data_IF_169912568059
#
_entry.id   IF_169912568059
#
_cell.length_a   1.000
_cell.length_b   1.000
_cell.length_c   1.000
_cell.angle_alpha   90.00
_cell.angle_beta   90.00
_cell.angle_gamma   90.00
#
_symmetry.space_group_name_H-M   'P 1'
#
loop_
_entity.id
_entity.type
_entity.pdbx_description
1 polymer ?
#
# COMPACT_ATOMS: atom_id res chain seq x y z
N UNK A 1 26.72 41.83 -14.78
CA UNK A 1 25.45 41.19 -15.12
C UNK A 1 25.23 39.69 -15.65
N UNK A 2 25.69 39.04 -16.22
CA UNK A 2 25.98 38.05 -17.24
C UNK A 2 26.98 36.88 -16.44
N UNK A 3 27.23 36.94 -15.37
CA UNK A 3 27.68 35.75 -14.34
C UNK A 3 26.48 35.80 -13.31
N UNK A 4 25.89 36.78 -12.85
CA UNK A 4 24.74 36.48 -11.65
C UNK A 4 22.98 35.99 -12.54
N UNK A 5 23.12 36.25 -14.05
CA UNK A 5 22.12 35.52 -15.01
C UNK A 5 22.69 34.04 -15.13
N UNK A 6 23.63 33.31 -15.58
CA UNK A 6 23.98 31.77 -15.20
C UNK A 6 23.87 31.12 -14.11
N UNK A 7 24.67 31.91 -12.99
CA UNK A 7 24.03 31.48 -11.37
C UNK A 7 22.43 31.15 -11.23
N UNK A 8 21.56 32.11 -12.04
CA UNK A 8 20.70 31.68 -11.54
C UNK A 8 19.66 30.79 -12.50
N UNK A 9 20.13 31.09 -13.47
CA UNK A 9 19.53 29.32 -14.62
C UNK A 9 20.22 28.15 -14.19
N UNK A 10 21.38 28.31 -13.84
CA UNK A 10 22.14 26.84 -12.73
C UNK A 10 21.08 26.48 -12.01
N UNK A 11 21.05 27.22 -11.13
CA UNK A 11 19.86 27.28 -9.47
C UNK A 11 18.18 26.78 -10.43
N UNK A 12 17.97 27.10 -11.37
CA UNK A 12 16.39 26.74 -12.06
C UNK A 12 16.70 25.84 -12.67
N UNK A 13 17.56 25.38 -12.86
CA UNK A 13 17.52 24.09 -13.84
C UNK A 13 18.39 22.57 -12.97
N UNK A 14 18.35 23.33 -11.85
CA UNK A 14 18.96 22.24 -10.58
C UNK A 14 17.58 21.88 -9.62
N UNK A 15 16.90 23.19 -9.75
CA UNK A 15 15.41 22.96 -9.12
C UNK A 15 15.01 21.98 -10.11
N UNK A 16 14.36 22.19 -10.69
CA UNK A 16 13.70 21.72 -12.18
C UNK A 16 13.83 19.67 -12.23
N UNK A 17 15.59 19.52 -12.14
CA UNK A 17 16.25 18.49 -12.34
C UNK A 17 15.82 17.78 -10.81
N UNK A 18 15.81 18.12 -9.99
CA UNK A 18 15.41 17.75 -8.40
C UNK A 18 13.74 17.61 -8.19
N UNK A 19 13.17 18.67 -8.88
CA UNK A 19 11.77 18.35 -9.14
C UNK A 19 11.00 17.27 -9.80
N UNK A 20 11.92 17.00 -11.13
CA UNK A 20 11.73 15.41 -11.70
C UNK A 20 12.33 14.30 -11.28
N UNK A 21 13.50 14.28 -10.33
CA UNK A 21 13.67 13.44 -9.51
C UNK A 21 13.27 12.46 -8.46
N UNK A 22 12.20 13.28 -7.72
CA UNK A 22 11.55 13.52 -6.57
C UNK A 22 10.41 13.02 -6.87
N UNK A 23 9.95 11.80 -6.59
CA UNK A 23 8.47 10.66 -6.86
C UNK A 23 7.08 11.95 -6.02
N UNK A 24 6.21 11.59 -6.32
CA UNK A 24 4.73 12.16 -5.28
C UNK A 24 4.29 11.04 -4.19
N UNK A 25 4.17 11.87 -2.79
CA UNK A 25 3.40 11.29 -2.04
C UNK A 25 1.95 11.52 -1.71
N UNK A 26 1.49 10.82 -1.61
CA UNK A 26 0.00 10.47 -1.23
C UNK A 26 0.04 10.64 -0.10
N UNK A 27 -1.26 10.74 0.82
CA UNK A 27 -2.07 10.03 1.74
C UNK A 27 -3.41 11.11 1.98
N UNK A 28 -4.07 10.35 2.75
CA UNK A 28 -5.51 10.82 3.36
C UNK A 28 -6.07 9.79 4.05
N UNK A 29 -7.57 10.08 3.96
CA UNK A 29 -8.78 8.84 4.34
C UNK A 29 -9.87 8.83 3.18
N UNK A 30 -9.92 7.62 2.85
CA UNK A 30 -10.80 6.93 2.20
C UNK A 30 -12.04 6.42 2.87
N UNK A 31 -13.23 7.16 2.46
CA UNK A 31 -14.24 6.36 2.54
C UNK A 31 -14.35 4.84 1.99
N UNK A 32 -14.43 5.27 0.94
CA UNK A 32 -14.57 3.73 -0.29
C UNK A 32 -13.09 3.64 -0.84
N UNK A 33 -12.62 2.01 -1.47
CA UNK A 33 -10.85 2.08 -2.46
C UNK A 33 -11.32 2.87 -3.53
N UNK A 34 -12.21 3.01 -3.72
CA UNK A 34 -12.25 4.48 -5.07
C UNK A 34 -11.82 5.70 -5.03
N UNK A 35 -12.17 6.20 -3.60
CA UNK A 35 -11.30 7.36 -3.48
C UNK A 35 -9.48 7.36 -2.97
N UNK A 36 -9.23 6.02 -3.10
CA UNK A 36 -7.76 6.26 -3.03
C UNK A 36 -7.43 6.24 -4.92
N UNK A 37 -6.38 7.33 -4.90
CA UNK A 37 -5.96 7.98 -6.16
C UNK A 37 -4.83 6.47 -6.67
N UNK A 38 -5.03 6.40 -7.90
CA UNK A 38 -4.11 5.59 -8.73
C UNK A 38 -4.73 4.13 -8.36
N UNK A 39 -4.62 3.23 -7.59
CA UNK A 39 -5.09 1.99 -6.96
C UNK A 39 -6.56 1.54 -6.26
N UNK A 40 -7.49 2.29 -6.85
CA UNK A 40 -8.84 2.67 -6.13
C UNK A 40 -9.60 1.59 -6.93
N UNK A 41 -9.69 1.99 -8.33
CA UNK A 41 -10.53 1.07 -9.15
C UNK A 41 -10.43 -0.43 -8.87
N UNK A 42 -9.01 -0.91 -8.62
CA UNK A 42 -8.18 -1.69 -8.54
C UNK A 42 -8.62 -2.69 -7.41
N UNK A 43 -9.51 -1.90 -6.33
CA UNK A 43 -9.28 -2.33 -5.11
C UNK A 43 -10.56 -2.41 -5.02
N UNK A 44 -12.02 -2.39 -5.87
CA UNK A 44 -13.43 -2.38 -6.25
C UNK A 44 -13.77 -3.86 -5.34
N UNK A 45 -13.79 -4.48 -4.92
CA UNK A 45 -13.86 -5.67 -4.34
C UNK A 45 -13.56 -5.94 -2.26
N UNK A 46 -13.21 -4.55 -2.10
CA UNK A 46 -12.69 -4.38 -0.49
C UNK A 46 -13.37 -3.70 -0.24
N UNK A 47 -14.26 -3.81 0.65
CA UNK A 47 -15.28 -3.18 1.09
C UNK A 47 -15.11 -2.56 2.80
N UNK A 48 -14.46 -1.41 3.03
CA UNK A 48 -14.46 -0.71 4.30
C UNK A 48 -15.72 -0.65 5.44
N UNK A 49 -15.69 -0.73 6.53
CA UNK A 49 -16.35 -0.55 7.86
C UNK A 49 -16.59 0.97 8.01
N UNK A 50 -15.21 1.61 8.08
CA UNK A 50 -14.83 2.99 8.32
C UNK A 50 -13.93 3.60 7.49
N UNK A 51 -13.90 5.02 7.72
CA UNK A 51 -13.10 5.46 6.26
C UNK A 51 -11.13 4.44 6.99
N UNK A 52 -11.12 4.41 5.59
CA UNK A 52 -9.50 3.23 5.84
C UNK A 52 -8.27 4.76 5.70
N UNK A 53 -7.59 4.92 6.28
CA UNK A 53 -6.24 5.80 5.88
C UNK A 53 -5.25 4.93 4.86
N UNK A 54 -4.48 5.79 3.57
CA UNK A 54 -3.63 5.61 3.33
C UNK A 54 -2.44 6.13 3.32
N UNK A 55 -1.54 5.76 2.29
CA UNK A 55 -0.03 6.35 2.22
C UNK A 55 0.31 6.10 0.98
N UNK A 56 0.64 7.08 -0.14
CA UNK A 56 0.94 6.57 -1.34
C UNK A 56 2.41 7.31 -1.41
N UNK A 57 3.34 6.35 -2.70
CA UNK A 57 4.47 7.12 -3.01
C UNK A 57 4.64 6.51 -4.61
N UNK A 58 4.41 7.37 -5.89
CA UNK A 58 4.51 7.21 -6.90
C UNK A 58 5.95 7.75 -7.18
N UNK A 59 7.01 6.46 -8.08
CA UNK A 59 7.97 6.81 -8.66
C UNK A 59 8.16 7.89 -9.54
N UNK A 60 8.85 8.72 -9.78
CA UNK A 60 8.61 9.44 -11.24
C UNK A 60 8.97 8.64 -12.34
N UNK A 61 9.68 7.72 -12.65
CA UNK A 61 9.25 6.59 -13.71
C UNK A 61 8.12 5.72 -13.58
N UNK A 62 7.12 6.33 -13.26
CA UNK A 62 5.80 5.17 -13.38
C UNK A 62 6.62 4.10 -11.93
N UNK A 63 5.03 3.98 -11.70
CA UNK A 63 5.14 2.60 -10.55
C UNK A 63 5.48 3.79 -9.09
N UNK A 64 4.79 2.79 -7.99
CA UNK A 64 5.06 3.12 -6.88
C UNK A 64 4.34 1.92 -5.67
N UNK A 65 4.10 2.87 -4.36
CA UNK A 65 3.35 1.92 -3.18
C UNK A 65 2.52 2.10 -2.65
N UNK A 66 1.05 1.73 -2.59
CA UNK A 66 0.71 2.47 -1.39
C UNK A 66 0.59 1.37 -0.04
N UNK A 67 0.43 1.85 1.20
CA UNK A 67 -0.54 1.49 2.04
C UNK A 67 -1.42 1.76 2.63
N UNK A 68 -2.28 0.61 3.00
CA UNK A 68 -3.78 0.98 3.45
C UNK A 68 -3.81 0.59 4.47
N UNK A 69 -4.49 1.19 5.73
CA UNK A 69 -4.86 0.46 7.04
C UNK A 69 -6.17 1.08 7.39
N UNK A 70 -7.47 0.39 7.57
CA UNK A 70 -8.79 0.54 7.92
C UNK A 70 -9.62 -1.21 8.55
N UNK A 71 -10.49 -1.17 8.58
CA UNK A 71 -11.35 -1.80 8.80
C UNK A 71 -12.07 -2.42 7.38
N UNK A 72 -12.49 -3.96 7.49
CA UNK A 72 -12.85 -4.44 6.76
C UNK A 72 -13.84 -5.84 7.26
N UNK A 73 -14.63 -6.42 6.80
CA UNK A 73 -15.16 -7.80 7.02
C UNK A 73 -14.60 -9.19 6.81
N UNK A 74 -14.36 -10.05 7.29
CA UNK A 74 -13.82 -11.21 6.84
C UNK A 74 -14.42 -11.46 5.21
N UNK A 75 -15.34 -11.84 5.46
CA UNK A 75 -15.96 -11.80 3.69
C UNK A 75 -15.49 -10.73 2.82
N UNK A 76 -15.45 -9.73 2.78
CA UNK A 76 -14.65 -8.52 1.91
C UNK A 76 -13.10 -8.93 1.68
N UNK A 77 -12.18 -9.01 3.25
CA UNK A 77 -11.40 -9.17 2.75
C UNK A 77 -10.64 -10.51 1.87
N UNK A 78 -11.43 -11.89 2.14
CA UNK A 78 -11.64 -12.99 1.50
C UNK A 78 -11.88 -12.92 -0.36
N UNK A 79 -12.91 -12.12 -0.39
CA UNK A 79 -13.29 -11.68 -2.03
C UNK A 79 -12.33 -10.90 -2.68
N UNK A 80 -11.60 -9.77 -1.82
CA UNK A 80 -10.67 -9.02 -2.11
C UNK A 80 -9.67 -10.04 -2.84
N UNK A 81 -9.26 -10.89 -2.62
CA UNK A 81 -7.78 -11.14 -2.16
C UNK A 81 -8.26 -12.52 -3.43
N UNK A 82 -9.36 -13.35 -3.74
CA UNK A 82 -9.95 -14.31 -4.53
C UNK A 82 -9.93 -13.66 -5.79
N UNK A 83 -10.51 -12.48 -5.89
CA UNK A 83 -10.18 -11.33 -7.20
C UNK A 83 -9.26 -10.88 -7.58
N UNK A 84 -8.26 -10.43 -6.38
CA UNK A 84 -6.65 -9.94 -6.85
C UNK A 84 -6.31 -11.48 -6.88
N UNK A 85 -6.75 -12.35 -7.28
CA UNK A 85 -5.58 -13.26 -7.45
C UNK A 85 -4.44 -13.81 -6.60
N UNK A 86 -4.62 -13.53 -5.52
CA UNK A 86 -3.27 -13.87 -4.57
C UNK A 86 -3.79 -14.88 -3.55
N UNK A 87 -2.63 -15.13 -3.32
CA UNK A 87 -2.29 -16.67 -1.98
C UNK A 87 -2.78 -16.30 -0.75
N UNK A 88 -3.97 -16.43 -0.33
CA UNK A 88 -4.50 -16.80 0.71
C UNK A 88 -3.96 -17.79 2.04
N UNK A 89 -3.57 -17.39 3.14
CA UNK A 89 -4.06 -18.38 4.45
C UNK A 89 -4.85 -18.22 5.60
N UNK A 90 -5.85 -18.24 5.34
CA UNK A 90 -6.57 -18.22 6.82
C UNK A 90 -6.15 -18.67 8.16
N UNK A 91 -5.83 -19.58 8.25
CA UNK A 91 -4.83 -19.97 9.59
C UNK A 91 -3.70 -19.74 10.25
N UNK A 92 -3.26 -19.07 8.82
CA UNK A 92 -1.85 -18.55 9.03
C UNK A 92 -0.45 -19.33 8.56
N UNK A 93 -0.94 -20.40 8.47
CA UNK A 93 0.43 -21.81 7.83
C UNK A 93 0.52 -21.84 6.86
N UNK A 94 -0.41 -21.25 5.50
CA UNK A 94 0.37 -21.52 4.39
C UNK A 94 0.52 -20.47 3.20
N UNK A 95 1.24 -19.81 4.22
CA UNK A 95 2.80 -19.18 2.83
C UNK A 95 3.87 -19.18 3.29
N UNK A 96 4.52 -19.45 3.20
CA UNK A 96 5.98 -20.06 3.17
C UNK A 96 7.03 -19.02 4.10
N UNK A 97 5.94 -17.84 4.28
CA UNK A 97 6.72 -16.39 4.77
C UNK A 97 5.88 -15.77 5.34
N UNK A 98 5.12 -16.34 6.59
CA UNK A 98 4.55 -15.58 7.76
C UNK A 98 5.55 -14.47 8.14
N UNK A 99 6.95 -14.70 8.45
CA UNK A 99 7.67 -14.44 9.47
C UNK A 99 8.24 -12.98 8.13
N UNK A 100 8.72 -13.35 7.04
CA UNK A 100 8.74 -12.33 5.78
C UNK A 100 7.73 -11.36 5.38
N UNK A 101 6.01 -11.97 5.59
CA UNK A 101 5.45 -10.62 5.55
C UNK A 101 5.33 -9.47 6.12
N UNK A 102 5.70 -10.49 7.88
CA UNK A 102 5.70 -9.44 9.08
C UNK A 102 7.19 -8.50 9.18
N UNK A 103 7.89 -9.04 8.56
CA UNK A 103 9.38 -8.61 8.68
C UNK A 103 9.67 -7.26 7.37
N UNK A 104 8.64 -8.17 6.23
CA UNK A 104 8.46 -6.78 5.12
C UNK A 104 7.45 -5.84 5.25
N UNK A 105 6.22 -5.63 6.64
CA UNK A 105 5.55 -4.65 7.32
C UNK A 105 6.40 -4.10 8.08
N UNK A 106 6.94 -5.01 8.58
CA UNK A 106 7.56 -4.00 10.06
C UNK A 106 8.61 -2.86 9.44
N UNK A 107 9.44 -3.41 8.21
CA UNK A 107 10.69 -2.39 7.71
C UNK A 107 9.94 -1.12 6.93
N UNK A 108 8.69 -1.33 7.00
CA UNK A 108 8.15 -0.02 6.31
C UNK A 108 7.28 0.86 7.50
N UNK A 109 7.54 0.58 8.66
CA UNK A 109 6.64 1.16 9.88
C UNK A 109 5.04 1.18 9.83
N UNK A 110 4.88 0.15 8.97
CA UNK A 110 3.18 -0.22 8.32
C UNK A 110 2.33 -0.69 10.32
N UNK A 111 1.50 0.32 10.97
CA UNK A 111 1.13 -0.39 12.10
C UNK A 111 0.19 -1.52 11.77
N UNK A 112 0.65 -2.50 11.78
CA UNK A 112 0.18 -3.89 11.98
C UNK A 112 -1.03 -4.12 12.91
N UNK A 113 -2.39 -4.83 12.62
CA UNK A 113 -3.11 -4.77 13.85
C UNK A 113 -2.79 -5.15 14.98
N UNK A 114 -2.60 -4.88 16.52
CA UNK A 114 -2.08 -5.42 17.31
C UNK A 114 -1.71 -6.58 17.82
N UNK A 115 -0.41 -7.12 17.56
CA UNK A 115 0.20 -8.23 17.68
C UNK A 115 0.08 -8.34 19.08
N UNK A 116 -0.63 -9.48 19.87
CA UNK A 116 -0.72 -9.76 20.74
C UNK A 116 -0.23 -11.48 21.17
N UNK A 117 0.94 -12.00 21.96
CA UNK A 117 1.04 -13.43 22.19
C UNK A 117 -0.13 -13.98 21.76
N UNK A 118 -0.55 -13.92 22.67
CA UNK A 118 -2.37 -14.56 22.66
C UNK A 118 -3.15 -14.40 21.67
N UNK A 119 -3.08 -13.78 20.49
CA UNK A 119 -4.17 -13.30 19.20
C UNK A 119 -3.16 -12.86 17.97
N UNK A 120 -2.96 -13.88 17.23
CA UNK A 120 -2.14 -14.09 15.70
C UNK A 120 -3.21 -13.02 14.91
N UNK A 121 -3.07 -12.44 13.56
CA UNK A 121 -3.99 -12.29 12.61
C UNK A 121 -4.27 -13.30 12.14
N UNK A 122 -5.75 -13.34 11.71
CA UNK A 122 -6.28 -14.76 10.96
C UNK A 122 -5.65 -14.80 9.70
N UNK A 123 -5.83 -13.76 8.55
CA UNK A 123 -5.96 -13.42 7.39
C UNK A 123 -4.83 -13.04 6.87
N UNK A 124 -3.37 -13.29 6.55
CA UNK A 124 -2.23 -13.39 5.95
C UNK A 124 -2.69 -13.61 4.35
N UNK A 125 -1.95 -12.65 3.71
CA UNK A 125 -2.04 -12.68 1.86
C UNK A 125 -1.21 -12.11 1.28
N UNK A 126 -0.77 -12.62 0.04
CA UNK A 126 0.50 -12.17 -0.78
C UNK A 126 0.84 -13.06 -1.86
N UNK A 127 1.29 -12.21 -2.65
CA UNK A 127 2.04 -13.05 -3.88
C UNK A 127 1.06 -13.30 -4.89
N UNK A 128 1.08 -12.67 -6.37
CA UNK A 128 0.15 -13.45 -7.04
C UNK A 128 -0.71 -12.20 -7.57
N UNK A 129 -1.07 -11.96 -9.12
CA UNK A 129 -2.61 -11.72 -9.68
C UNK A 129 -2.15 -10.52 -10.20
N UNK A 130 -3.14 -9.46 -9.45
CA UNK A 130 -3.28 -7.88 -9.91
C UNK A 130 -2.51 -7.12 -9.93
N UNK A 131 -2.07 -7.38 -8.84
CA UNK A 131 -0.50 -6.11 -8.51
C UNK A 131 0.65 -6.91 -8.65
N UNK A 132 1.72 -6.06 -9.40
CA UNK A 132 2.99 -6.30 -8.97
C UNK A 132 3.27 -7.66 -7.76
N UNK A 133 3.38 -6.13 -6.83
CA UNK A 133 3.30 -6.99 -5.37
C UNK A 133 1.99 -6.79 -4.76
N UNK A 134 1.65 -7.57 -3.69
CA UNK A 134 0.41 -6.85 -2.84
C UNK A 134 1.13 -8.09 -1.36
N UNK A 135 0.81 -7.42 -0.75
CA UNK A 135 0.74 -8.27 1.00
C UNK A 135 -0.07 -7.12 1.64
N UNK A 136 -0.85 -7.99 2.59
CA UNK A 136 -1.61 -7.94 3.64
C UNK A 136 -1.77 -8.85 4.73
N UNK A 137 -2.18 -8.14 6.14
CA UNK A 137 -2.77 -8.56 7.29
C UNK A 137 -4.05 -8.37 7.42
N UNK A 138 -5.05 -9.15 7.78
CA UNK A 138 -5.82 -8.88 8.69
C UNK A 138 -6.05 -9.69 10.03
N UNK A 139 -7.23 -8.87 10.86
CA UNK A 139 -6.87 -9.30 12.37
C UNK A 139 -9.14 -9.38 12.61
N UNK A 140 -9.85 -10.63 12.34
CA UNK A 140 -10.95 -10.95 12.60
C UNK A 140 -11.32 -10.45 14.07
N UNK A 141 -10.62 -10.68 14.52
CA UNK A 141 -10.94 -10.19 16.19
C UNK A 141 -11.09 -8.44 16.16
N UNK A 142 -10.55 -7.79 15.28
CA UNK A 142 -10.61 -6.45 15.31
C UNK A 142 -11.08 -5.80 14.19
N UNK A 143 -11.28 -6.93 13.19
CA UNK A 143 -12.22 -6.50 11.72
C UNK A 143 -10.92 -5.78 11.29
N UNK A 144 -9.89 -5.29 11.94
CA UNK A 144 -8.62 -4.25 11.24
C UNK A 144 -7.88 -5.08 10.17
N UNK A 145 -7.37 -4.77 9.04
CA UNK A 145 -6.69 -5.04 8.26
C UNK A 145 -5.62 -3.71 7.88
N UNK A 146 -4.22 -4.18 7.56
CA UNK A 146 -2.94 -3.72 6.91
C UNK A 146 -2.97 -3.82 5.50
N UNK A 147 -2.79 -3.17 4.48
CA UNK A 147 -2.27 -3.80 2.73
C UNK A 147 -1.26 -2.70 2.54
N UNK A 148 -0.54 -3.66 2.29
CA UNK A 148 0.96 -2.98 1.21
C UNK A 148 0.86 -3.33 -0.25
N UNK A 149 0.95 -2.20 -1.04
CA UNK A 149 1.01 -3.22 -2.60
C UNK A 149 1.82 -2.11 -3.09
N UNK A 150 2.45 -2.69 -4.37
CA UNK A 150 3.01 -2.32 -5.69
C UNK A 150 2.08 -1.99 -6.53
N UNK A 151 2.22 -0.81 -7.41
CA UNK A 151 1.31 -0.53 -8.52
C UNK A 151 2.27 -0.26 -9.36
N UNK A 152 1.60 -0.48 -11.04
CA UNK A 152 2.12 -0.07 -12.26
C UNK A 152 2.22 1.55 -12.14
N UNK A 153 2.81 2.40 -12.78
CA UNK A 153 2.47 3.68 -13.03
C UNK A 153 1.49 4.05 -14.03
N UNK A 154 1.03 5.31 -14.03
CA UNK A 154 -0.01 5.95 -15.61
C UNK A 154 1.23 6.72 -16.40
N UNK A 155 2.39 6.85 -15.93
CA UNK A 155 3.06 7.76 -16.82
C UNK A 155 3.89 7.21 -18.17
#
# INVERSE_FOLDING_TARGET
MRKAATVIFVIALLAWLAYHATGSRFGGDATTPSDIPIVGENLSELEFIEPANFRGYEHPHGGGTFTITGTATQDSIVRFCDSAEVSLSQDGTEIAERDDILAYLKDREVKLPEFTPDHSPEVLFGYGGRFPKLYGVYDAATNRFVISLQFYGSK
#
